data_IF_003199464142
#
_entry.id   IF_003199464142
#
_cell.length_a   1.000
_cell.length_b   1.000
_cell.length_c   1.000
_cell.angle_alpha   90.00
_cell.angle_beta   90.00
_cell.angle_gamma   90.00
#
_symmetry.space_group_name_H-M   'P 1'
#
loop_
_entity.id
_entity.type
_entity.pdbx_description
1 polymer ?
#
# COMPACT_ATOMS: atom_id res chain seq x y z
N UNK A 1 -10.22 -16.50 19.06
CA UNK A 1 -8.89 -16.88 17.99
C UNK A 1 -8.48 -18.30 18.93
N UNK A 2 -8.81 -19.39 18.06
CA UNK A 2 -8.74 -20.69 18.67
C UNK A 2 -7.02 -20.80 18.26
N UNK A 3 -6.10 -20.95 18.99
CA UNK A 3 -4.96 -21.61 18.52
C UNK A 3 -5.36 -22.54 17.42
N UNK A 4 -4.18 -22.80 16.75
CA UNK A 4 -3.85 -23.65 15.73
C UNK A 4 -4.06 -25.41 16.23
N UNK A 5 -3.75 -25.35 17.86
CA UNK A 5 -3.92 -26.38 18.20
C UNK A 5 -4.87 -27.08 18.43
N UNK A 6 -5.53 -25.89 18.75
CA UNK A 6 -7.01 -26.06 19.79
C UNK A 6 -8.32 -26.82 18.02
N UNK A 7 -7.68 -25.82 16.73
CA UNK A 7 -8.47 -26.60 15.63
C UNK A 7 -7.99 -27.88 15.01
N UNK A 8 -6.44 -28.28 15.32
CA UNK A 8 -6.58 -29.63 14.72
C UNK A 8 -7.28 -30.54 15.67
N UNK A 9 -7.10 -30.16 17.11
CA UNK A 9 -8.09 -31.14 18.41
C UNK A 9 -9.41 -31.15 17.46
N UNK A 10 -9.65 -30.23 17.21
CA UNK A 10 -11.32 -30.05 17.12
C UNK A 10 -11.73 -30.90 15.92
N UNK A 11 -11.07 -31.05 14.90
CA UNK A 11 -10.86 -31.49 13.27
C UNK A 11 -11.07 -32.95 13.61
N UNK A 12 -9.99 -33.76 14.37
CA UNK A 12 -9.45 -35.10 14.93
C UNK A 12 -11.47 -35.33 15.08
N UNK A 13 -11.57 -34.76 16.82
CA UNK A 13 -12.78 -35.05 17.35
C UNK A 13 -14.12 -35.20 16.14
N UNK A 14 -14.35 -34.36 15.45
CA UNK A 14 -15.48 -34.21 14.48
C UNK A 14 -15.02 -35.69 13.70
N UNK A 15 -13.93 -36.07 13.10
CA UNK A 15 -13.70 -36.60 12.59
C UNK A 15 -13.87 -38.36 12.55
N UNK A 16 -13.23 -38.60 14.09
CA UNK A 16 -13.72 -39.26 14.92
C UNK A 16 -14.51 -39.74 15.10
N UNK A 17 -15.85 -38.90 16.06
CA UNK A 17 -16.96 -39.22 15.99
C UNK A 17 -17.68 -39.39 14.44
N UNK A 18 -17.42 -39.04 13.52
CA UNK A 18 -18.58 -39.21 12.37
C UNK A 18 -17.64 -40.59 12.23
N UNK A 19 -16.69 -41.12 12.12
CA UNK A 19 -16.28 -42.40 12.14
C UNK A 19 -17.06 -43.68 12.59
N UNK A 20 -16.98 -43.12 13.89
CA UNK A 20 -17.94 -43.73 15.34
C UNK A 20 -19.13 -43.92 14.98
N UNK A 21 -19.79 -43.00 14.50
CA UNK A 21 -20.84 -42.86 14.05
C UNK A 21 -21.73 -43.89 12.67
N UNK A 22 -20.12 -43.49 11.54
CA UNK A 22 -20.42 -44.37 10.40
C UNK A 22 -20.48 -46.01 10.88
N UNK A 23 -19.59 -46.38 11.63
CA UNK A 23 -19.33 -47.97 12.17
C UNK A 23 -21.25 -48.32 13.08
N UNK A 24 -21.41 -47.50 13.87
CA UNK A 24 -22.16 -47.58 14.51
C UNK A 24 -23.81 -47.73 13.70
N UNK A 25 -23.89 -47.00 12.23
CA UNK A 25 -24.87 -47.07 11.88
C UNK A 25 -24.76 -48.37 10.59
N UNK A 26 -23.37 -48.88 10.58
CA UNK A 26 -23.40 -50.06 9.47
C UNK A 26 -23.57 -51.81 10.93
N UNK A 27 -23.39 -51.08 11.69
CA UNK A 27 -23.73 -52.37 13.04
C UNK A 27 -25.14 -52.31 12.88
N UNK A 28 -25.56 -50.77 13.38
CA UNK A 28 -27.34 -51.11 13.05
C UNK A 28 -27.98 -51.45 11.82
N UNK A 29 -27.56 -51.46 10.90
CA UNK A 29 -28.24 -52.34 10.04
C UNK A 29 -27.46 -53.76 9.84
N UNK A 30 -26.33 -54.35 10.38
CA UNK A 30 -26.37 -55.71 10.44
C UNK A 30 -26.89 -56.21 11.24
N UNK A 31 -27.02 -55.52 12.56
CA UNK A 31 -28.15 -56.48 13.64
C UNK A 31 -29.39 -56.09 13.43
N UNK A 32 -30.46 -55.40 12.37
CA UNK A 32 -31.65 -54.97 12.45
C UNK A 32 -32.30 -55.40 10.85
N UNK A 33 -31.41 -55.48 10.18
CA UNK A 33 -31.70 -56.21 9.11
C UNK A 33 -30.93 -57.50 8.48
N UNK A 34 -30.81 -58.51 9.47
CA UNK A 34 -30.31 -60.06 9.12
C UNK A 34 -30.85 -60.68 8.01
N UNK A 35 -32.07 -60.67 7.57
CA UNK A 35 -32.36 -61.36 6.17
C UNK A 35 -32.17 -60.68 4.95
N UNK A 36 -31.91 -59.36 4.67
CA UNK A 36 -31.97 -58.61 3.14
C UNK A 36 -30.82 -57.87 2.91
N UNK A 37 -30.11 -57.71 3.54
CA UNK A 37 -28.15 -56.75 3.39
C UNK A 37 -27.02 -57.75 2.93
N UNK A 38 -27.32 -58.89 3.57
CA UNK A 38 -26.49 -59.36 3.01
C UNK A 38 -26.29 -60.52 1.78
N UNK A 39 -27.06 -60.28 0.94
CA UNK A 39 -27.70 -60.74 -0.42
C UNK A 39 -25.64 -60.73 -0.98
N UNK A 40 -25.05 -61.86 -1.71
CA UNK A 40 -23.90 -61.78 -2.10
C UNK A 40 -23.20 -60.77 -2.25
N UNK A 41 -23.71 -60.01 -3.14
CA UNK A 41 -23.28 -58.60 -3.62
C UNK A 41 -23.12 -57.11 -2.89
N UNK A 42 -23.93 -57.20 -1.47
CA UNK A 42 -23.41 -56.02 -0.79
C UNK A 42 -22.69 -55.92 0.43
N UNK A 43 -21.70 -57.59 0.86
CA UNK A 43 -20.70 -57.33 1.48
C UNK A 43 -19.26 -57.29 0.94
N UNK A 44 -19.37 -57.23 -0.16
CA UNK A 44 -18.32 -56.44 -1.55
C UNK A 44 -17.75 -54.91 -0.72
N UNK A 45 -19.40 -54.13 -0.97
CA UNK A 45 -19.50 -52.69 -0.80
C UNK A 45 -18.99 -52.41 0.97
N UNK A 46 -19.68 -53.04 1.67
CA UNK A 46 -19.44 -53.07 2.97
C UNK A 46 -18.08 -53.31 3.08
N UNK A 47 -16.76 -54.28 2.93
CA UNK A 47 -15.77 -54.16 2.82
C UNK A 47 -14.93 -53.13 2.08
N UNK A 48 -15.48 -52.77 0.96
CA UNK A 48 -14.66 -51.29 0.86
C UNK A 48 -14.99 -50.39 1.62
N UNK A 49 -16.01 -49.77 2.03
CA UNK A 49 -16.22 -49.32 2.63
C UNK A 49 -15.08 -48.70 4.20
N UNK A 50 -14.85 -50.19 4.64
CA UNK A 50 -14.37 -50.06 5.90
C UNK A 50 -13.04 -50.26 5.56
N UNK A 51 -12.19 -50.70 4.46
CA UNK A 51 -10.71 -50.59 4.32
C UNK A 51 -10.20 -49.35 3.73
N UNK A 52 -11.31 -48.69 2.88
CA UNK A 52 -10.93 -47.27 2.05
C UNK A 52 -11.42 -46.29 3.33
N UNK A 53 -11.95 -45.96 3.68
CA UNK A 53 -12.11 -44.87 4.62
C UNK A 53 -11.14 -44.29 5.47
N UNK A 54 -10.70 -45.56 6.20
CA UNK A 54 -9.29 -44.92 7.14
C UNK A 54 -8.51 -45.09 6.24
N UNK A 55 -8.02 -45.18 5.19
CA UNK A 55 -7.19 -45.06 3.92
C UNK A 55 -7.37 -43.46 3.60
N UNK A 56 -8.69 -42.84 3.29
CA UNK A 56 -8.98 -41.29 2.77
C UNK A 56 -8.61 -40.69 4.05
N UNK A 57 -9.14 -40.76 5.20
CA UNK A 57 -9.27 -40.44 6.23
C UNK A 57 -7.40 -39.74 6.60
N UNK A 58 -6.24 -40.95 6.31
CA UNK A 58 -5.15 -41.11 6.65
C UNK A 58 -4.59 -39.82 5.97
N UNK A 59 -4.69 -39.92 4.42
CA UNK A 59 -4.24 -39.37 3.58
C UNK A 59 -4.33 -37.48 3.46
N UNK A 60 -5.88 -37.50 4.39
CA UNK A 60 -6.57 -36.31 4.42
C UNK A 60 -5.55 -35.50 5.52
N UNK A 61 -5.30 -36.19 6.64
CA UNK A 61 -4.57 -35.81 7.98
C UNK A 61 -3.36 -35.70 7.81
N UNK A 62 -2.57 -36.19 6.74
CA UNK A 62 -1.33 -36.10 5.93
C UNK A 62 -1.24 -34.87 5.34
N UNK A 63 -2.13 -33.99 4.71
CA UNK A 63 -1.72 -33.54 3.97
C UNK A 63 -1.99 -32.19 4.82
N UNK A 64 -3.25 -32.11 5.62
CA UNK A 64 -3.86 -31.56 6.44
C UNK A 64 -2.20 -30.69 7.52
N UNK A 65 -1.31 -31.75 7.80
CA UNK A 65 -0.42 -31.78 8.37
C UNK A 65 0.89 -31.01 7.67
N UNK A 66 0.77 -31.74 6.41
CA UNK A 66 1.88 -30.72 5.37
C UNK A 66 1.52 -29.24 5.34
N UNK A 67 0.31 -29.12 5.20
CA UNK A 67 -0.53 -26.90 5.08
C UNK A 67 0.04 -26.87 6.07
N UNK A 68 -0.29 -27.40 7.38
CA UNK A 68 0.54 -26.54 8.68
C UNK A 68 2.03 -26.71 8.99
N UNK A 69 2.60 -27.22 8.34
CA UNK A 69 4.19 -27.59 8.09
C UNK A 69 4.35 -26.30 7.15
N UNK A 70 4.10 -26.08 6.22
CA UNK A 70 3.99 -25.10 5.10
C UNK A 70 3.64 -23.46 5.37
N UNK A 71 2.58 -23.49 6.18
CA UNK A 71 2.59 -22.12 6.98
C UNK A 71 2.91 -21.79 7.89
N UNK A 72 3.61 -22.45 9.35
CA UNK A 72 4.66 -22.43 9.65
C UNK A 72 6.05 -21.97 9.51
N UNK A 73 6.15 -22.62 7.83
CA UNK A 73 7.74 -21.90 7.35
C UNK A 73 7.49 -20.37 6.77
N UNK A 74 6.31 -20.74 6.34
CA UNK A 74 6.03 -19.95 5.13
C UNK A 74 6.31 -18.29 6.69
N UNK A 75 5.16 -18.29 7.50
CA UNK A 75 5.14 -17.27 8.15
C UNK A 75 6.78 -17.17 9.11
N UNK A 76 7.38 -17.86 9.23
CA UNK A 76 9.14 -17.80 9.63
C UNK A 76 9.79 -17.25 8.81
N UNK A 77 9.56 -17.29 7.28
CA UNK A 77 10.37 -16.80 6.28
C UNK A 77 9.97 -15.11 6.37
N UNK A 78 8.70 -14.92 6.48
CA UNK A 78 8.11 -13.47 6.66
C UNK A 78 8.80 -12.50 7.81
N UNK A 79 8.48 -13.47 8.59
CA UNK A 79 8.95 -12.92 9.71
C UNK A 79 10.55 -12.13 9.92
N UNK A 80 11.44 -13.30 9.19
CA UNK A 80 12.93 -13.11 8.84
C UNK A 80 12.98 -11.97 8.09
N UNK A 81 11.79 -11.65 6.70
CA UNK A 81 11.82 -10.80 5.78
C UNK A 81 11.86 -9.13 6.60
N UNK A 82 11.05 -9.28 7.74
CA UNK A 82 10.53 -8.01 8.48
C UNK A 82 11.81 -7.57 9.12
N UNK A 83 12.44 -8.53 10.04
CA UNK A 83 13.29 -7.92 10.60
C UNK A 83 14.91 -7.53 9.59
N UNK A 84 14.74 -8.05 8.55
CA UNK A 84 16.22 -7.71 7.90
C UNK A 84 15.47 -6.33 6.89
N UNK A 85 14.01 -6.15 6.88
CA UNK A 85 13.75 -4.45 6.68
C UNK A 85 14.27 -3.62 7.62
N UNK A 86 13.60 -3.71 8.31
CA UNK A 86 13.85 -3.23 10.16
C UNK A 86 14.80 -2.64 9.84
N UNK A 87 15.83 -3.65 9.97
CA UNK A 87 17.40 -2.93 10.02
C UNK A 87 18.14 -2.52 8.90
N UNK A 88 17.91 -2.48 7.87
CA UNK A 88 18.06 -1.88 6.79
C UNK A 88 17.32 -0.82 6.69
N UNK A 89 15.77 -0.05 7.39
CA UNK A 89 15.68 1.10 7.41
C UNK A 89 16.06 1.49 8.79
N UNK A 90 17.19 1.03 9.93
CA UNK A 90 17.74 2.13 11.00
C UNK A 90 19.28 1.71 10.09
N UNK A 91 19.92 1.14 9.77
CA UNK A 91 20.80 1.49 9.05
C UNK A 91 20.92 2.86 8.03
N UNK A 92 19.49 2.86 7.10
CA UNK A 92 19.40 4.45 5.98
C UNK A 92 19.68 5.34 7.15
N UNK A 93 18.78 5.34 8.33
CA UNK A 93 18.22 6.31 9.37
C UNK A 93 20.05 7.16 9.84
N UNK A 94 20.81 6.09 10.10
CA UNK A 94 22.03 6.17 10.81
C UNK A 94 23.18 6.66 9.05
N UNK A 95 23.22 6.22 8.20
CA UNK A 95 23.78 6.77 7.12
C UNK A 95 23.45 8.05 6.60
N UNK A 96 22.08 8.86 6.69
CA UNK A 96 21.90 9.73 7.15
C UNK A 96 21.85 11.31 7.54
N UNK A 97 22.14 10.51 8.83
CA UNK A 97 22.86 11.48 9.54
C UNK A 97 23.84 11.74 9.50
N UNK A 98 24.87 10.98 9.15
CA UNK A 98 26.28 11.00 8.70
C UNK A 98 26.72 12.11 7.85
N UNK A 99 25.60 12.52 6.81
CA UNK A 99 25.40 13.31 5.30
C UNK A 99 25.99 14.74 6.06
N UNK A 100 26.51 15.74 6.08
CA UNK A 100 26.64 16.72 5.89
C UNK A 100 26.01 17.52 4.72
N UNK A 101 26.53 17.07 3.44
CA UNK A 101 26.53 17.89 2.55
C UNK A 101 25.11 17.62 1.35
N UNK A 102 24.65 18.81 1.21
CA UNK A 102 23.08 18.29 0.41
C UNK A 102 23.38 19.06 -0.92
N UNK A 103 23.24 17.80 -2.14
CA UNK A 103 23.88 17.86 -3.34
C UNK A 103 22.39 18.73 -4.16
N UNK A 104 21.42 18.69 -3.97
CA UNK A 104 20.51 19.68 -4.29
C UNK A 104 19.44 21.21 -4.11
N UNK A 105 19.45 21.96 -4.24
CA UNK A 105 19.26 23.67 -3.53
C UNK A 105 17.78 23.16 -3.24
N UNK A 106 17.32 23.57 -2.14
CA UNK A 106 16.14 23.41 -1.63
C UNK A 106 14.90 24.21 -2.45
N UNK A 107 15.50 25.09 -3.04
CA UNK A 107 14.38 25.67 -4.25
C UNK A 107 14.50 24.98 -5.38
N UNK A 108 15.42 24.13 -5.90
CA UNK A 108 15.10 23.43 -6.73
C UNK A 108 14.14 22.20 -7.03
N UNK A 109 14.31 21.92 -5.49
CA UNK A 109 13.28 20.76 -4.79
C UNK A 109 11.72 20.99 -5.32
N UNK A 110 11.87 22.23 -4.36
CA UNK A 110 10.49 23.17 -3.86
C UNK A 110 9.97 23.38 -5.78
N UNK A 111 10.62 23.86 -6.49
CA UNK A 111 10.54 24.19 -7.73
C UNK A 111 9.19 23.16 -8.58
N UNK A 112 10.37 21.86 -8.60
CA UNK A 112 9.89 20.69 -8.96
C UNK A 112 8.87 20.15 -8.34
N UNK A 113 8.60 20.23 -6.87
CA UNK A 113 7.58 19.70 -6.19
C UNK A 113 6.02 20.48 -6.91
N UNK A 114 5.89 21.88 -6.78
CA UNK A 114 5.40 22.61 -7.02
C UNK A 114 4.73 22.88 -8.47
N UNK A 115 4.92 22.67 -9.11
CA UNK A 115 5.22 22.66 -11.33
C UNK A 115 4.24 21.02 -10.82
N UNK A 116 4.43 19.84 -9.97
CA UNK A 116 3.87 18.70 -9.73
C UNK A 116 2.89 19.26 -9.21
N UNK A 117 2.71 19.79 -8.62
CA UNK A 117 1.06 20.60 -7.68
C UNK A 117 0.02 21.67 -8.79
N UNK A 118 0.69 21.73 -9.69
CA UNK A 118 0.17 22.78 -10.91
C UNK A 118 -0.24 21.74 -11.27
N UNK A 119 0.27 20.56 -11.67
CA UNK A 119 -0.56 19.63 -13.17
C UNK A 119 -2.23 19.32 -12.77
N UNK A 120 -2.86 20.26 -13.59
CA UNK A 120 -4.46 20.35 -13.64
C UNK A 120 -4.74 18.99 -14.12
N UNK A 121 -5.86 18.06 -13.11
CA UNK A 121 -6.19 17.18 -13.24
C UNK A 121 -7.65 17.02 -14.28
N UNK A 122 -8.23 18.13 -13.84
CA UNK A 122 -9.95 18.26 -14.99
C UNK A 122 -9.21 17.96 -16.42
N UNK A 123 -8.24 17.91 -17.28
CA UNK A 123 -7.95 17.66 -18.30
C UNK A 123 -8.31 15.73 -18.17
N UNK A 124 -7.71 15.22 -17.00
CA UNK A 124 -7.37 13.64 -17.27
C UNK A 124 -9.18 12.97 -17.30
N UNK A 125 -10.03 13.54 -17.46
CA UNK A 125 -11.14 12.99 -17.67
C UNK A 125 -11.67 13.49 -19.10
N UNK A 126 -11.64 14.12 -19.76
CA UNK A 126 -11.73 14.89 -21.19
C UNK A 126 -11.29 14.01 -22.29
N UNK A 127 -12.03 13.19 -23.20
CA UNK A 127 -11.44 12.55 -24.04
C UNK A 127 -11.00 13.26 -25.13
N UNK A 128 -9.44 12.53 -26.08
CA UNK A 128 -8.78 13.51 -26.88
C UNK A 128 -9.86 13.55 -27.95
N UNK A 129 -10.69 13.42 -28.35
CA UNK A 129 -11.47 14.03 -29.32
C UNK A 129 -12.48 15.22 -29.29
N UNK A 130 -13.12 15.19 -27.47
CA UNK A 130 -13.45 15.95 -27.22
C UNK A 130 -12.73 17.31 -27.01
N UNK A 131 -11.59 17.09 -26.68
CA UNK A 131 -10.17 18.35 -26.35
C UNK A 131 -10.30 18.94 -27.42
N UNK A 132 -10.11 18.35 -28.59
CA UNK A 132 -9.72 18.89 -30.50
C UNK A 132 -10.86 19.75 -31.15
N UNK A 133 -12.27 19.10 -30.30
CA UNK A 133 -13.37 19.31 -30.70
C UNK A 133 -13.89 20.87 -29.73
N UNK A 134 -13.58 20.96 -29.01
CA UNK A 134 -13.63 22.36 -27.88
C UNK A 134 -12.37 23.03 -28.02
N UNK A 135 -10.86 22.87 -27.62
CA UNK A 135 -10.10 23.63 -27.82
C UNK A 135 -9.72 23.96 -29.39
N UNK A 136 -9.74 22.72 -30.08
CA UNK A 136 -9.09 22.92 -31.49
C UNK A 136 -6.91 22.65 -31.36
N UNK A 137 -6.92 22.34 -30.29
CA UNK A 137 -5.15 21.90 -29.99
C UNK A 137 -5.40 20.64 -29.37
N UNK A 138 -4.64 19.78 -29.67
CA UNK A 138 -4.29 18.55 -28.49
C UNK A 138 -2.93 19.58 -27.34
N UNK A 139 -4.40 18.92 -26.36
CA UNK A 139 -3.78 19.28 -24.75
C UNK A 139 -2.40 18.15 -23.85
N UNK A 140 -1.15 18.47 -24.21
CA UNK A 140 -0.58 17.47 -23.17
C UNK A 140 -1.32 16.81 -22.24
N UNK A 141 -1.37 15.22 -21.92
CA UNK A 141 -1.87 14.59 -21.37
C UNK A 141 -1.02 14.49 -19.66
N UNK A 142 -1.85 14.46 -18.81
CA UNK A 142 -1.44 14.55 -17.46
C UNK A 142 -0.06 13.72 -17.52
N UNK A 143 0.15 12.70 -17.89
CA UNK A 143 0.99 11.49 -18.23
C UNK A 143 2.46 12.43 -18.24
N UNK A 144 1.75 13.10 -19.96
CA UNK A 144 2.85 13.84 -20.65
C UNK A 144 3.54 14.82 -19.59
N UNK A 145 2.81 15.73 -19.03
CA UNK A 145 2.82 17.19 -17.86
C UNK A 145 4.12 16.18 -17.01
N UNK A 146 3.54 15.28 -16.17
CA UNK A 146 4.24 14.49 -14.93
C UNK A 146 5.95 14.23 -15.81
N UNK A 147 6.15 13.57 -16.76
CA UNK A 147 7.41 13.23 -17.39
C UNK A 147 7.88 14.50 -18.09
N UNK A 148 7.55 15.54 -18.53
CA UNK A 148 7.88 16.58 -18.80
C UNK A 148 8.60 17.72 -17.43
N UNK A 149 7.81 17.25 -16.30
CA UNK A 149 8.61 18.13 -15.27
C UNK A 149 9.71 16.91 -14.67
N UNK A 150 9.46 15.66 -14.26
CA UNK A 150 10.82 14.62 -14.35
C UNK A 150 11.64 14.31 -14.96
N UNK A 151 12.56 15.43 -15.71
CA UNK A 151 13.02 15.37 -16.54
C UNK A 151 14.38 14.64 -17.12
N UNK A 152 14.66 13.97 -15.96
CA UNK A 152 15.59 13.41 -15.22
C UNK A 152 15.22 11.47 -15.40
N UNK A 153 14.10 11.25 -15.73
CA UNK A 153 13.23 10.17 -15.61
C UNK A 153 12.64 10.44 -17.25
N UNK A 154 13.06 8.82 -17.92
CA UNK A 154 12.75 8.53 -19.14
C UNK A 154 12.08 7.05 -18.86
N UNK A 155 10.93 6.99 -19.69
CA UNK A 155 10.41 5.32 -19.76
C UNK A 155 11.08 4.55 -20.49
N UNK A 156 11.25 3.17 -20.49
CA UNK A 156 11.54 2.16 -21.48
C UNK A 156 11.13 2.28 -22.28
N UNK A 157 11.48 2.24 -23.65
CA UNK A 157 11.02 2.55 -24.85
C UNK A 157 9.62 1.87 -25.17
N UNK A 158 8.47 1.89 -25.51
CA UNK A 158 7.64 1.72 -26.50
C UNK A 158 6.33 1.38 -24.46
N UNK A 159 6.96 1.68 -23.51
CA UNK A 159 6.03 2.17 -22.38
C UNK A 159 5.94 3.33 -22.29
N UNK A 160 4.55 3.27 -21.33
CA UNK A 160 3.77 4.70 -21.07
C UNK A 160 3.38 4.52 -19.76
N UNK A 161 3.46 5.95 -18.90
CA UNK A 161 2.57 6.05 -17.70
C UNK A 161 1.18 6.08 -18.19
N UNK A 162 0.14 5.46 -17.08
CA UNK A 162 -0.81 5.41 -16.94
C UNK A 162 -1.53 5.78 -15.73
N UNK A 163 -2.95 6.44 -16.25
CA UNK A 163 -3.29 6.84 -14.27
C UNK A 163 -4.37 6.18 -14.95
N UNK A 164 -5.07 5.19 -13.82
CA UNK A 164 -6.16 4.79 -13.65
C UNK A 164 -6.94 5.01 -12.33
N UNK A 165 -8.44 5.88 -12.47
CA UNK A 165 -9.47 5.98 -11.25
C UNK A 165 -9.82 4.26 -11.30
N UNK A 166 -9.68 4.02 -9.95
CA UNK A 166 -10.29 2.83 -9.39
C UNK A 166 -11.29 3.36 -8.31
N UNK A 167 -12.53 3.21 -9.07
CA UNK A 167 -14.05 3.49 -8.07
C UNK A 167 -14.05 2.52 -7.21
N UNK A 168 -14.07 2.74 -6.00
CA UNK A 168 -14.19 1.93 -4.42
C UNK A 168 -15.36 2.11 -3.52
N UNK A 169 -16.88 1.56 -3.68
CA UNK A 169 -18.35 1.90 -2.99
C UNK A 169 -18.66 3.72 -2.91
N UNK A 170 -18.39 4.43 -2.13
CA UNK A 170 -18.46 5.96 -2.37
C UNK A 170 -17.37 6.78 -3.18
N UNK A 171 -16.57 6.07 -3.46
CA UNK A 171 -15.04 6.72 -3.63
C UNK A 171 -14.52 6.25 -4.49
N UNK A 172 -13.29 6.72 -5.14
CA UNK A 172 -12.52 6.35 -5.87
C UNK A 172 -11.05 6.75 -5.32
N UNK A 173 -10.15 6.11 -5.92
CA UNK A 173 -8.32 6.71 -5.61
C UNK A 173 -7.94 6.15 -7.33
N UNK A 174 -6.90 7.46 -7.09
CA UNK A 174 -6.56 7.23 -9.27
C UNK A 174 -4.96 6.52 -8.57
N UNK A 175 -4.46 5.51 -9.38
CA UNK A 175 -3.06 5.36 -9.38
C UNK A 175 -2.56 5.60 -10.43
N UNK A 176 -1.15 5.16 -10.31
CA UNK A 176 -0.01 4.95 -11.58
C UNK A 176 0.31 4.04 -11.76
N UNK A 177 0.30 3.42 -12.96
CA UNK A 177 0.70 2.28 -13.53
C UNK A 177 2.07 2.77 -14.80
N UNK A 178 2.21 1.74 -15.40
CA UNK A 178 3.30 1.41 -16.28
C UNK A 178 2.35 0.69 -17.02
N UNK A 179 2.53 1.43 -18.59
CA UNK A 179 1.87 0.21 -19.16
C UNK A 179 2.40 -0.13 -20.47
N UNK A 180 2.71 -1.56 -20.82
CA UNK A 180 3.34 -2.20 -21.21
C UNK A 180 2.92 -2.61 -22.52
N UNK A 181 4.49 -3.27 -23.26
CA UNK A 181 3.63 -3.04 -24.66
C UNK A 181 2.93 -3.77 -25.91
N UNK A 182 2.62 -5.31 -23.95
CA UNK A 182 1.48 -5.85 -24.75
C UNK A 182 0.13 -5.60 -24.14
N UNK A 183 -0.03 -3.81 -23.66
CA UNK A 183 -1.25 -3.37 -23.05
C UNK A 183 -1.39 -3.73 -21.25
N UNK A 184 -0.62 -5.09 -20.94
CA UNK A 184 -0.76 -4.63 -19.73
C UNK A 184 -0.22 -3.64 -18.62
N UNK A 185 -0.76 -3.42 -17.19
CA UNK A 185 -0.59 -2.40 -16.30
C UNK A 185 0.32 -2.59 -15.18
N UNK A 186 1.32 -2.41 -14.99
CA UNK A 186 2.21 -2.87 -14.04
C UNK A 186 2.26 -1.49 -13.03
N UNK A 187 2.40 -1.48 -11.68
CA UNK A 187 2.40 -0.93 -10.45
C UNK A 187 3.90 -0.61 -10.30
N UNK A 188 5.14 -1.73 -10.06
CA UNK A 188 5.84 -1.67 -10.42
C UNK A 188 6.96 -0.70 -11.06
N UNK A 189 6.63 0.30 -11.18
CA UNK A 189 6.74 1.31 -12.25
C UNK A 189 8.18 1.97 -12.35
N UNK A 190 8.97 1.52 -11.10
CA UNK A 190 10.14 1.67 -10.82
C UNK A 190 11.31 0.80 -11.59
N UNK A 191 10.75 -0.32 -11.48
CA UNK A 191 11.13 -1.84 -13.03
C UNK A 191 11.33 -1.36 -14.42
N UNK A 192 10.59 -0.12 -15.01
CA UNK A 192 10.58 0.07 -16.76
C UNK A 192 10.52 1.72 -16.45
N UNK A 193 11.89 2.39 -15.58
CA UNK A 193 12.46 3.98 -16.29
C UNK A 193 13.82 4.06 -16.02
N UNK A 194 14.18 4.53 -16.82
CA UNK A 194 15.72 4.77 -17.33
C UNK A 194 15.89 6.18 -16.17
N UNK A 195 17.25 6.17 -15.90
CA UNK A 195 17.21 7.46 -14.56
C UNK A 195 18.26 8.12 -14.64
N UNK A 196 18.48 9.22 -14.94
CA UNK A 196 20.27 9.77 -14.43
C UNK A 196 20.74 9.31 -13.28
N UNK A 197 22.21 8.55 -12.94
CA UNK A 197 22.77 8.31 -11.73
C UNK A 197 23.23 9.39 -11.19
N UNK A 198 21.88 10.76 -10.39
CA UNK A 198 22.14 11.84 -10.27
C UNK A 198 21.69 12.47 -8.76
N UNK A 199 21.98 12.96 -7.79
CA UNK A 199 21.09 13.72 -6.69
C UNK A 199 19.77 14.09 -7.66
N UNK A 200 19.43 15.40 -8.46
CA UNK A 200 18.37 15.35 -9.33
C UNK A 200 17.33 14.07 -10.01
N UNK A 201 18.47 12.83 -10.32
CA UNK A 201 17.77 11.88 -10.87
C UNK A 201 17.21 11.29 -9.74
N UNK A 202 17.33 11.39 -8.35
CA UNK A 202 17.08 10.23 -7.01
C UNK A 202 16.22 10.76 -6.66
N UNK A 203 15.86 11.94 -6.62
CA UNK A 203 14.75 13.30 -6.07
C UNK A 203 13.79 12.84 -7.23
N UNK A 204 13.84 13.30 -8.56
CA UNK A 204 12.62 12.66 -9.16
C UNK A 204 12.16 11.20 -9.16
N UNK A 205 12.73 10.46 -8.39
CA UNK A 205 11.86 9.08 -8.30
C UNK A 205 11.38 9.05 -7.02
N UNK A 206 11.77 9.82 -6.14
CA UNK A 206 11.24 10.18 -5.31
C UNK A 206 9.61 10.55 -5.03
N UNK A 207 9.83 11.72 -6.20
CA UNK A 207 8.69 11.88 -6.75
C UNK A 207 7.55 11.21 -7.50
N UNK A 208 7.96 10.75 -8.74
CA UNK A 208 7.47 9.78 -9.03
C UNK A 208 7.02 8.45 -7.99
N UNK A 209 7.54 8.24 -7.53
CA UNK A 209 7.03 7.24 -6.40
C UNK A 209 5.97 7.82 -4.90
N UNK A 210 5.81 8.91 -4.92
CA UNK A 210 4.99 10.08 -4.30
C UNK A 210 4.19 10.59 -5.12
N UNK A 211 3.95 10.19 -6.07
CA UNK A 211 3.00 11.14 -6.77
C UNK A 211 1.53 11.20 -6.42
N UNK A 212 1.24 10.59 -5.48
CA UNK A 212 -0.14 10.24 -4.85
C UNK A 212 -0.36 11.67 -3.47
N UNK A 213 0.86 12.23 -2.97
CA UNK A 213 1.10 13.05 -2.46
C UNK A 213 0.53 14.80 -3.32
N UNK A 214 0.99 14.69 -4.44
CA UNK A 214 1.00 15.79 -5.69
C UNK A 214 -0.31 15.39 -6.19
N UNK A 215 -1.18 14.50 -6.40
CA UNK A 215 -2.40 14.67 -7.21
C UNK A 215 -3.45 14.06 -6.26
N UNK A 216 -4.11 15.28 -6.74
CA UNK A 216 -5.53 15.15 -5.51
C UNK A 216 -6.07 13.61 -5.89
N UNK A 217 -6.10 12.91 -4.52
CA UNK A 217 -6.99 11.87 -4.70
C UNK A 217 -8.83 12.06 -4.50
N UNK A 218 -9.53 11.55 -5.24
CA UNK A 218 -10.49 12.23 -5.19
C UNK A 218 -11.83 10.74 -3.83
N UNK A 219 -12.48 11.66 -3.57
CA UNK A 219 -13.12 11.10 -2.20
C UNK A 219 -12.10 10.46 -0.98
N UNK A 220 -12.93 10.70 0.15
CA UNK A 220 -12.22 10.96 1.23
C UNK A 220 -11.15 11.42 1.56
N UNK A 221 -10.52 11.69 0.27
CA UNK A 221 -9.01 12.60 0.07
C UNK A 221 -9.19 14.10 0.46
N UNK A 222 -10.80 14.01 0.44
CA UNK A 222 -11.13 15.96 0.61
C UNK A 222 -10.76 15.65 2.64
N UNK A 223 -11.11 14.53 3.48
CA UNK A 223 -11.05 14.61 4.88
C UNK A 223 -9.49 14.37 4.89
N UNK A 224 -8.95 13.68 4.17
CA UNK A 224 -7.13 13.46 4.29
C UNK A 224 -6.52 14.26 3.44
N UNK A 225 -6.79 15.14 3.29
CA UNK A 225 -5.61 16.35 2.50
C UNK A 225 -3.94 15.64 2.51
N UNK A 226 -3.33 15.36 1.55
CA UNK A 226 -2.11 15.41 1.98
C UNK A 226 -1.60 16.46 0.91
N UNK A 227 -0.93 16.82 1.26
CA UNK A 227 0.23 17.93 0.14
C UNK A 227 1.84 18.16 1.18
N UNK A 228 2.38 18.39 -0.10
CA UNK A 228 3.89 18.43 0.24
C UNK A 228 4.06 19.74 0.87
N UNK A 229 5.22 19.86 1.75
CA UNK A 229 5.44 21.07 2.57
C UNK A 229 6.72 21.54 1.99
N UNK A 230 7.31 22.45 1.76
CA UNK A 230 8.74 22.47 1.16
C UNK A 230 9.17 23.81 1.92
N UNK A 231 8.45 25.03 2.45
CA UNK A 231 9.00 25.82 3.09
C UNK A 231 7.79 26.07 4.50
N UNK A 232 8.02 27.44 5.14
CA UNK A 232 7.39 28.07 6.46
C UNK A 232 6.64 28.79 5.95
N UNK A 233 6.34 29.04 4.65
CA UNK A 233 5.30 29.31 4.34
C UNK A 233 3.90 28.42 3.63
N UNK A 234 4.76 27.61 3.08
CA UNK A 234 3.66 26.37 2.87
C UNK A 234 3.29 25.90 4.50
N UNK A 235 3.72 25.73 5.80
CA UNK A 235 3.03 25.83 6.81
C UNK A 235 1.99 26.90 7.06
N UNK A 236 2.26 28.72 6.85
CA UNK A 236 1.65 29.33 7.37
C UNK A 236 -0.19 29.08 6.38
N UNK A 237 -0.02 28.52 5.40
CA UNK A 237 -0.56 28.10 4.70
C UNK A 237 -1.99 27.21 5.27
N UNK A 238 -1.54 26.08 6.20
CA UNK A 238 -2.33 25.29 6.47
C UNK A 238 -2.77 25.63 7.71
N UNK A 239 -4.15 25.32 7.26
CA UNK A 239 -5.74 25.34 8.66
C UNK A 239 -6.25 24.09 9.09
N UNK A 240 -6.02 24.05 10.58
CA UNK A 240 -6.26 23.10 11.03
C UNK A 240 -8.03 23.80 11.88
N UNK A 241 -8.76 22.49 12.28
CA UNK A 241 -9.90 22.55 12.39
C UNK A 241 -10.08 21.90 13.84
N UNK A 242 -10.73 22.94 14.71
CA UNK A 242 -11.03 22.85 16.53
C UNK A 242 -12.33 22.17 16.30
N UNK A 243 -12.27 20.80 17.54
CA UNK A 243 -13.76 20.80 17.89
C UNK A 243 -13.66 20.93 18.88
N UNK A 244 -15.21 21.31 18.86
CA UNK A 244 -15.93 22.80 19.87
C UNK A 244 -16.13 21.26 20.97
N UNK A 245 -15.61 21.53 22.21
CA UNK A 245 -15.58 20.37 23.03
C UNK A 245 -17.45 20.74 23.40
N UNK A 246 -17.99 19.58 23.50
CA UNK A 246 -19.17 19.14 23.75
C UNK A 246 -19.94 19.44 24.95
N UNK A 247 -20.05 20.88 25.04
CA UNK A 247 -20.77 21.46 26.36
C UNK A 247 -22.33 21.10 26.15
N UNK A 248 -22.98 21.06 25.14
CA UNK A 248 -24.37 21.25 24.86
C UNK A 248 -25.20 20.33 24.40
N UNK A 249 -26.28 20.05 24.82
CA UNK A 249 -26.75 18.71 24.17
C UNK A 249 -27.54 19.36 23.02
N UNK A 250 -27.39 19.02 21.72
CA UNK A 250 -28.23 19.06 20.71
C UNK A 250 -27.38 19.65 19.44
N UNK A 251 -26.31 19.59 18.86
CA UNK A 251 -25.50 19.92 17.64
C UNK A 251 -26.17 19.46 16.37
N UNK A 252 -26.59 19.66 15.69
CA UNK A 252 -26.69 19.10 14.11
C UNK A 252 -25.51 19.10 13.78
N UNK A 253 -25.03 17.57 12.91
CA UNK A 253 -23.68 16.93 12.51
C UNK A 253 -23.41 18.76 11.56
N UNK A 254 -24.05 19.18 10.86
CA UNK A 254 -23.17 20.94 10.42
C UNK A 254 -22.41 21.91 11.43
N UNK A 255 -23.02 21.48 12.61
CA UNK A 255 -22.43 22.20 13.77
C UNK A 255 -21.07 21.79 14.57
N UNK A 256 -20.73 20.94 14.07
CA UNK A 256 -19.67 20.23 14.83
C UNK A 256 -18.04 20.83 14.04
N UNK A 257 -18.24 21.31 12.83
CA UNK A 257 -17.02 21.78 12.46
C UNK A 257 -16.94 23.36 12.53
N UNK A 258 -16.14 24.23 13.34
CA UNK A 258 -15.83 25.06 14.05
C UNK A 258 -14.12 25.41 13.32
N UNK A 259 -14.10 26.86 13.62
CA UNK A 259 -13.06 27.84 13.44
C UNK A 259 -11.75 27.20 12.58
N UNK A 260 -11.47 27.34 11.55
CA UNK A 260 -10.19 27.36 10.99
C UNK A 260 -9.27 27.83 11.80
N UNK A 261 -8.07 27.16 12.19
CA UNK A 261 -7.34 28.08 13.22
C UNK A 261 -6.16 27.68 12.02
N UNK A 262 -4.72 28.47 12.54
CA UNK A 262 -3.55 28.44 12.58
C UNK A 262 -2.77 27.55 13.13
N UNK A 263 -2.15 26.93 12.19
CA UNK A 263 -1.26 26.15 12.72
C UNK A 263 -0.16 26.61 13.84
N UNK A 264 -0.20 26.23 15.37
CA UNK A 264 0.47 26.12 16.54
C UNK A 264 1.62 26.27 16.57
N UNK A 265 2.78 27.27 17.58
CA UNK A 265 3.96 27.98 17.18
C UNK A 265 4.91 26.52 17.30
N UNK A 266 4.51 25.63 17.48
CA UNK A 266 4.84 23.97 17.56
C UNK A 266 5.30 23.71 16.35
N UNK A 267 4.30 24.40 15.32
CA UNK A 267 4.16 23.18 14.27
C UNK A 267 4.74 23.78 13.09
N UNK A 268 5.09 25.30 13.34
CA UNK A 268 5.70 26.57 12.69
C UNK A 268 7.24 26.27 13.06
N UNK A 269 7.47 25.92 13.97
CA UNK A 269 9.02 25.73 14.52
C UNK A 269 9.56 24.83 13.56
N UNK A 270 9.04 23.41 13.42
CA UNK A 270 9.89 22.74 12.46
C UNK A 270 10.58 23.11 11.73
N UNK A 271 11.38 22.16 11.27
CA UNK A 271 11.69 22.24 10.39
C UNK A 271 11.77 21.51 9.02
N UNK A 272 11.25 21.89 7.36
CA UNK A 272 10.73 21.47 6.97
C UNK A 272 11.47 21.42 5.31
N UNK A 273 12.78 21.96 5.55
CA UNK A 273 13.52 21.90 4.40
C UNK A 273 13.58 21.04 3.96
N UNK A 274 13.26 20.42 2.75
CA UNK A 274 13.58 19.29 1.86
C UNK A 274 15.04 19.39 1.62
N UNK A 275 15.47 17.65 1.72
CA UNK A 275 16.81 17.06 1.48
C UNK A 275 17.41 16.11 0.72
N UNK A 276 18.55 16.63 -0.35
CA UNK A 276 19.01 14.99 -0.82
C UNK A 276 20.17 15.07 -0.42
N UNK A 277 20.96 14.29 -0.18
CA UNK A 277 22.26 14.02 0.05
C UNK A 277 22.50 12.30 -0.97
N UNK A 278 23.94 12.12 -0.65
CA UNK A 278 24.94 10.85 -1.44
C UNK A 278 25.11 10.25 0.44
N UNK A 279 25.38 8.88 0.76
CA UNK A 279 26.67 8.09 1.27
C UNK A 279 26.60 6.60 0.72
N UNK A 280 27.62 6.72 0.26
CA UNK A 280 28.79 5.66 -0.60
C UNK A 280 27.78 5.68 -1.93
N UNK A 281 27.27 4.95 -2.31
CA UNK A 281 26.95 4.71 -3.28
C UNK A 281 25.67 4.69 -3.54
N UNK A 282 24.30 5.39 -2.37
CA UNK A 282 23.32 5.55 -1.88
C UNK A 282 22.61 6.89 -1.96
N UNK A 283 21.44 7.52 -2.65
CA UNK A 283 20.69 8.70 -2.17
C UNK A 283 19.86 8.69 -1.40
N UNK A 284 19.75 9.69 -0.51
CA UNK A 284 18.99 10.11 0.23
C UNK A 284 17.88 11.18 0.22
N UNK A 285 16.59 10.89 -0.08
CA UNK A 285 15.68 11.81 0.03
C UNK A 285 14.61 12.39 1.21
N UNK A 286 14.97 13.73 1.85
CA UNK A 286 13.91 13.90 3.22
C UNK A 286 13.33 14.66 2.63
N UNK A 287 11.64 14.46 2.99
CA UNK A 287 10.68 16.04 2.52
C UNK A 287 9.61 15.19 3.21
N UNK A 288 8.86 16.77 3.43
CA UNK A 288 7.97 16.93 4.67
C UNK A 288 6.29 16.78 3.44
N UNK A 289 5.28 16.43 4.25
CA UNK A 289 4.26 16.26 3.94
C UNK A 289 3.02 16.68 5.33
N UNK A 290 1.98 16.86 4.86
CA UNK A 290 0.48 17.82 5.66
C UNK A 290 -0.02 16.25 5.17
N UNK A 291 -0.86 15.83 6.53
CA UNK A 291 -2.25 15.06 6.24
C UNK A 291 -2.89 15.64 7.86
N UNK A 292 -4.08 15.44 7.07
CA UNK A 292 -5.26 16.25 8.58
C UNK A 292 -5.47 14.44 8.77
N UNK A 293 -5.01 13.29 9.11
CA UNK A 293 -4.77 12.32 9.86
C UNK A 293 -3.76 11.98 10.50
N UNK A 294 -2.85 12.53 10.28
CA UNK A 294 -1.24 12.33 10.81
C UNK A 294 -0.52 13.50 11.37
N UNK A 295 -0.75 14.90 10.62
CA UNK A 295 0.09 15.94 11.14
C UNK A 295 0.56 16.10 10.07
N UNK A 296 1.99 16.93 10.60
CA UNK A 296 3.26 17.05 10.02
C UNK A 296 4.31 15.73 9.74
N UNK A 297 4.58 15.43 8.49
CA UNK A 297 5.48 13.88 8.51
C UNK A 297 6.31 14.10 7.61
N UNK A 298 7.84 13.73 7.91
CA UNK A 298 8.75 13.59 7.36
C UNK A 298 9.09 12.34 7.15
N UNK A 299 9.38 12.37 5.75
CA UNK A 299 9.43 10.70 5.27
C UNK A 299 11.31 10.71 4.85
N UNK A 300 11.83 9.68 4.69
CA UNK A 300 13.08 9.68 4.31
C UNK A 300 12.91 8.12 3.54
N UNK A 301 13.52 8.05 2.32
CA UNK A 301 14.02 7.58 1.37
C UNK A 301 15.05 7.42 1.25
N UNK A 302 15.78 5.69 0.86
CA UNK A 302 16.91 5.48 0.53
C UNK A 302 16.58 4.88 -0.90
N UNK A 303 17.54 5.61 -2.15
CA UNK A 303 17.56 4.81 -3.28
C UNK A 303 18.74 4.42 -4.19
N UNK A 304 19.18 3.80 -4.82
CA UNK A 304 20.25 2.91 -5.44
C UNK A 304 19.82 3.26 -6.90
N UNK A 305 21.12 3.65 -7.32
CA UNK A 305 20.77 3.89 -8.87
C UNK A 305 21.98 3.16 -9.35
N UNK A 306 22.19 2.30 -10.23
CA UNK A 306 23.41 1.18 -10.98
C UNK A 306 22.92 1.20 -12.38
N UNK A 307 23.66 1.76 -13.04
CA UNK A 307 23.35 1.92 -14.68
C UNK A 307 22.06 2.35 -15.29
N UNK A 308 21.69 3.48 -14.97
CA UNK A 308 20.72 4.08 -15.36
C UNK A 308 19.67 3.66 -14.85
N UNK A 309 19.14 2.62 -13.62
CA UNK A 309 18.12 2.06 -12.79
C UNK A 309 17.76 1.71 -11.46
N UNK A 310 16.70 2.10 -11.36
CA UNK A 310 16.63 2.22 -9.86
C UNK A 310 16.75 0.47 -9.57
N UNK A 311 17.79 0.24 -8.42
CA UNK A 311 18.28 -1.00 -7.88
C UNK A 311 17.38 -1.01 -6.45
N UNK A 312 17.39 -0.42 -5.79
CA UNK A 312 16.82 -0.52 -4.40
C UNK A 312 15.97 0.59 -4.21
N UNK A 313 14.67 0.25 -3.56
CA UNK A 313 14.06 1.79 -3.40
C UNK A 313 13.37 1.49 -1.61
N UNK A 314 13.93 2.07 -0.83
CA UNK A 314 13.48 2.10 0.65
C UNK A 314 12.59 3.03 0.70
N UNK A 315 11.58 2.88 1.44
CA UNK A 315 10.96 3.78 2.45
C UNK A 315 11.72 4.01 4.25
N UNK A 316 12.75 4.41 4.28
CA UNK A 316 13.66 3.98 5.08
C UNK A 316 13.14 4.67 6.79
N UNK A 317 12.25 5.98 6.43
CA UNK A 317 11.49 6.44 7.81
C UNK A 317 10.91 7.52 7.76
N UNK A 318 9.64 7.24 8.21
CA UNK A 318 8.37 8.35 8.70
C UNK A 318 8.71 8.62 9.99
N UNK A 319 8.82 10.11 10.04
CA UNK A 319 8.84 10.70 11.55
C UNK A 319 7.72 11.72 11.56
N UNK A 320 6.61 11.20 12.51
CA UNK A 320 5.51 12.86 12.80
C UNK A 320 6.57 13.43 13.57
N UNK A 321 6.67 15.02 12.86
CA UNK A 321 6.83 15.86 13.71
C UNK A 321 6.01 16.96 14.30
N UNK A 322 4.93 16.86 14.02
CA UNK A 322 3.82 17.60 14.81
C UNK A 322 2.30 16.89 14.31
N UNK A 323 2.31 16.30 15.42
CA UNK A 323 0.67 15.53 15.70
C UNK A 323 -0.36 16.33 15.42
N UNK A 324 -1.33 15.84 14.36
CA UNK A 324 -2.84 16.56 14.28
C UNK A 324 -3.32 15.67 13.70
N UNK A 325 -4.87 15.57 13.92
CA UNK A 325 -6.08 14.53 13.95
C UNK A 325 -6.84 15.73 13.66
N UNK A 326 -7.73 15.67 12.58
CA UNK A 326 -9.23 16.05 12.33
C UNK A 326 -10.42 15.66 12.88
N UNK A 327 -10.09 14.82 13.71
CA UNK A 327 -11.27 14.41 14.37
C UNK A 327 -12.17 13.65 13.66
N UNK A 328 -12.40 13.49 12.69
CA UNK A 328 -13.20 12.31 11.77
C UNK A 328 -13.17 11.05 11.72
N UNK A 329 -13.37 10.53 12.34
CA UNK A 329 -13.79 8.53 12.80
C UNK A 329 -14.50 8.27 11.78
N UNK A 330 -14.14 6.79 10.95
CA UNK A 330 -15.01 6.63 9.59
C UNK A 330 -15.26 5.03 10.36
#
# INVERSE_FOLDING_TARGET
MLSLDGTMELVVIIYGIAWLLSLLTLLYIHFTEKDKLFRRDNWKLSLFVITIAPIIFLVMLLCILISCIWDKKKDGDVKKEKEIEEIKKKQAVENFKKCHVFFVDSAVIEQIGRKLLNINLDTFRMPEELQMKVIGKRIPTVEEKILYVLDKIQLLEDYGLQLEYEERGIGGRTYIYVKEPNGNLSKNFLDFVIVDDSPLGALQVYFLSKLWHYLPMYWHGYYDRRFSVFSKDDLLKIKVRSRKTRGERSLKPSDIYEEENDLPEEALACDVTPKVTRYEDKYYVSCCYWSEFGGLIRELVEIKIENNKVTEFLDANRKVLYRYHCGIMY
#
